data_IF_600125883448
#
_entry.id   IF_600125883448
#
_cell.length_a   1.000
_cell.length_b   1.000
_cell.length_c   1.000
_cell.angle_alpha   90.00
_cell.angle_beta   90.00
_cell.angle_gamma   90.00
#
_symmetry.space_group_name_H-M   'P 1'
#
loop_
_entity.id
_entity.type
_entity.pdbx_description
1 polymer ?
#
# COMPACT_ATOMS: atom_id res chain seq x y z
N UNK A 1 -15.38 -33.46 15.03
CA UNK A 1 -14.22 -32.62 15.47
C UNK A 1 -14.04 -31.32 14.41
N UNK A 2 -14.21 -29.98 14.91
CA UNK A 2 -14.57 -28.94 13.89
C UNK A 2 -13.75 -27.79 14.52
N UNK A 3 -12.64 -27.73 15.47
CA UNK A 3 -12.01 -26.55 16.53
C UNK A 3 -10.67 -27.00 15.25
N UNK A 4 -10.42 -27.64 14.76
CA UNK A 4 -9.21 -27.64 13.71
C UNK A 4 -9.18 -27.03 12.50
N UNK A 5 -10.21 -26.87 12.01
CA UNK A 5 -10.20 -26.12 10.87
C UNK A 5 -10.35 -24.31 10.54
N UNK A 6 -10.58 -23.96 11.91
CA UNK A 6 -10.49 -22.56 12.43
C UNK A 6 -9.04 -21.82 12.92
N UNK A 7 -8.06 -23.15 12.72
CA UNK A 7 -6.58 -22.75 12.61
C UNK A 7 -5.92 -22.87 11.51
N UNK A 8 -6.36 -23.21 10.47
CA UNK A 8 -6.15 -23.06 9.44
C UNK A 8 -5.73 -21.99 8.75
N UNK A 9 -4.32 -21.58 9.31
CA UNK A 9 -3.92 -20.18 8.65
C UNK A 9 -3.05 -20.43 7.60
N UNK A 10 -3.55 -21.17 6.22
CA UNK A 10 -2.51 -20.81 5.01
C UNK A 10 -2.89 -19.63 4.41
N UNK A 11 -2.01 -19.21 3.53
CA UNK A 11 -1.42 -18.04 3.42
C UNK A 11 -2.53 -17.23 2.37
N UNK A 12 -3.21 -18.50 1.95
CA UNK A 12 -4.62 -17.99 0.96
C UNK A 12 -6.05 -17.91 1.83
N UNK A 13 -6.23 -17.85 2.78
CA UNK A 13 -7.18 -17.26 3.33
C UNK A 13 -7.04 -15.90 4.08
N UNK A 14 -8.21 -15.09 3.55
CA UNK A 14 -8.28 -13.38 4.16
C UNK A 14 -8.25 -13.20 5.41
N UNK A 15 -7.23 -12.96 5.95
CA UNK A 15 -7.54 -12.71 7.27
C UNK A 15 -8.53 -11.90 7.69
N UNK A 16 -9.29 -12.02 8.57
CA UNK A 16 -10.73 -11.54 9.03
C UNK A 16 -10.41 -9.76 9.30
N UNK A 17 -9.07 -9.99 10.00
CA UNK A 17 -8.69 -8.76 10.49
C UNK A 17 -8.26 -7.68 9.55
N UNK A 18 -7.79 -8.30 8.71
CA UNK A 18 -7.21 -7.21 7.34
C UNK A 18 -8.69 -7.08 6.54
N UNK A 19 -9.44 -7.71 6.28
CA UNK A 19 -11.04 -7.16 5.38
C UNK A 19 -11.49 -6.31 6.21
N UNK A 20 -11.39 -6.27 7.66
CA UNK A 20 -12.29 -5.12 8.29
C UNK A 20 -11.49 -3.78 8.24
N UNK A 21 -10.42 -3.87 8.39
CA UNK A 21 -9.13 -2.29 8.29
C UNK A 21 -9.85 -2.40 7.25
N UNK A 22 -9.75 -2.80 5.65
CA UNK A 22 -10.07 -2.46 4.71
C UNK A 22 -11.91 -1.68 4.55
N UNK A 23 -12.51 -2.43 5.33
CA UNK A 23 -13.84 -1.86 5.25
C UNK A 23 -14.08 -0.81 5.92
N UNK A 24 -13.76 -0.77 7.30
CA UNK A 24 -13.42 0.28 8.02
C UNK A 24 -12.59 1.93 7.34
N UNK A 25 -11.71 1.28 6.11
CA UNK A 25 -10.93 2.30 5.84
C UNK A 25 -12.14 3.22 4.68
N UNK A 26 -12.22 2.24 3.74
CA UNK A 26 -13.22 2.44 2.47
C UNK A 26 -14.18 3.52 3.88
N UNK A 27 -14.92 3.05 4.41
CA UNK A 27 -16.12 3.88 5.26
C UNK A 27 -15.59 4.89 5.37
N UNK A 28 -14.04 6.07 5.38
CA UNK A 28 -14.06 7.09 5.84
C UNK A 28 -14.19 7.87 4.59
N UNK A 29 -13.90 7.46 3.54
CA UNK A 29 -14.11 7.67 1.88
C UNK A 29 -15.74 8.54 1.68
N UNK A 30 -15.91 9.43 0.69
CA UNK A 30 -16.66 9.57 0.05
C UNK A 30 -16.82 9.38 -1.54
N UNK A 31 -18.14 9.68 -1.61
CA UNK A 31 -17.93 9.64 -3.84
C UNK A 31 -16.82 10.46 -4.25
N UNK A 32 -16.34 11.41 -3.66
CA UNK A 32 -15.16 12.43 -3.96
C UNK A 32 -13.96 12.31 -4.19
N UNK A 33 -13.61 11.30 -3.14
CA UNK A 33 -12.34 10.73 -3.19
C UNK A 33 -11.67 10.18 -4.68
N UNK A 34 -10.51 10.88 -5.26
CA UNK A 34 -9.84 10.48 -6.66
C UNK A 34 -9.53 8.87 -6.89
N UNK A 35 -9.84 8.19 -5.92
CA UNK A 35 -9.15 6.89 -6.21
C UNK A 35 -10.31 6.25 -5.83
N UNK A 36 -11.29 6.46 -4.77
CA UNK A 36 -12.06 5.31 -4.26
C UNK A 36 -13.71 5.54 -4.66
N UNK A 37 -13.25 7.21 -4.76
CA UNK A 37 -14.83 7.54 -5.31
C UNK A 37 -15.59 6.80 -6.77
N UNK A 38 -14.81 6.28 -7.42
CA UNK A 38 -15.37 5.40 -8.35
C UNK A 38 -16.01 3.83 -7.76
N UNK A 39 -15.01 3.84 -6.68
CA UNK A 39 -15.47 2.60 -6.28
C UNK A 39 -16.59 2.60 -5.18
N UNK A 40 -17.62 3.64 -4.83
CA UNK A 40 -18.15 4.34 -3.68
C UNK A 40 -19.76 4.09 -4.90
N UNK A 41 -19.27 4.79 -6.15
CA UNK A 41 -20.52 4.41 -7.42
C UNK A 41 -20.75 3.42 -7.98
N UNK A 42 -19.58 2.69 -8.13
CA UNK A 42 -19.83 1.30 -8.95
C UNK A 42 -20.76 0.22 -7.72
N UNK A 43 -20.26 0.27 -6.60
CA UNK A 43 -21.00 -0.57 -5.58
C UNK A 43 -22.58 -0.37 -5.11
N UNK A 44 -22.66 0.56 -5.48
CA UNK A 44 -24.51 1.17 -5.55
C UNK A 44 -25.03 0.62 -7.15
N UNK A 45 -24.62 0.06 -7.76
CA UNK A 45 -25.18 -0.22 -9.19
C UNK A 45 -25.97 -2.08 -9.03
N UNK A 46 -26.97 -2.35 -9.67
CA UNK A 46 -27.45 -2.99 -9.59
C UNK A 46 -27.11 -4.38 -10.79
N UNK A 47 -26.71 -6.09 -10.08
CA UNK A 47 -26.16 -7.12 -10.74
C UNK A 47 -26.45 -7.14 -12.38
N UNK A 48 -27.62 -6.72 -12.58
CA UNK A 48 -27.95 -6.94 -14.26
C UNK A 48 -27.77 -6.11 -15.16
N UNK A 49 -27.51 -4.67 -15.07
CA UNK A 49 -26.71 -3.41 -15.82
C UNK A 49 -25.49 -2.91 -15.68
N UNK A 50 -25.03 -3.84 -14.50
CA UNK A 50 -23.58 -3.38 -13.87
C UNK A 50 -22.44 -2.99 -15.30
N UNK A 51 -22.32 -4.22 -16.15
CA UNK A 51 -21.27 -3.85 -17.13
C UNK A 51 -22.06 -2.47 -17.67
N UNK A 52 -22.87 -2.72 -18.42
CA UNK A 52 -23.65 -1.17 -19.23
C UNK A 52 -22.82 0.21 -18.16
N UNK A 53 -23.46 0.34 -16.95
CA UNK A 53 -23.59 1.01 -15.93
C UNK A 53 -22.33 1.65 -16.07
N UNK A 54 -21.46 0.64 -15.46
CA UNK A 54 -19.83 0.80 -15.46
C UNK A 54 -18.87 1.23 -16.29
N UNK A 55 -19.69 1.02 -17.71
CA UNK A 55 -18.62 1.52 -18.95
C UNK A 55 -19.32 3.20 -18.93
N UNK A 56 -21.07 3.29 -18.90
CA UNK A 56 -21.23 4.85 -18.90
C UNK A 56 -20.60 5.66 -17.68
N UNK A 57 -20.21 5.04 -16.69
CA UNK A 57 -19.63 6.16 -15.48
C UNK A 57 -18.51 5.99 -15.78
N UNK A 58 -17.34 5.01 -16.49
CA UNK A 58 -15.77 5.56 -16.76
C UNK A 58 -15.58 5.96 -17.60
N UNK A 59 -16.96 6.31 -18.85
CA UNK A 59 -17.15 7.54 -19.70
C UNK A 59 -17.10 9.02 -19.25
N UNK A 60 -18.20 9.19 -18.19
CA UNK A 60 -18.45 10.19 -17.62
C UNK A 60 -17.51 10.97 -16.40
N UNK A 61 -16.55 9.45 -16.11
CA UNK A 61 -15.65 10.53 -15.08
C UNK A 61 -14.24 10.74 -15.89
N UNK A 62 -14.56 10.48 -17.16
CA UNK A 62 -13.02 10.67 -18.00
C UNK A 62 -13.17 12.31 -18.70
N UNK A 63 -14.71 12.04 -19.22
CA UNK A 63 -14.91 13.56 -19.32
C UNK A 63 -15.05 14.52 -18.08
N UNK A 64 -14.88 14.28 -16.71
CA UNK A 64 -14.54 15.61 -16.03
C UNK A 64 -13.63 15.24 -16.09
N UNK A 65 -12.38 14.38 -15.84
CA UNK A 65 -11.30 14.69 -16.20
C UNK A 65 -10.59 16.10 -16.95
N UNK A 66 -11.53 16.22 -17.97
CA UNK A 66 -11.05 17.23 -18.99
C UNK A 66 -9.63 16.58 -20.00
N UNK A 67 -8.76 17.86 -20.49
CA UNK A 67 -7.99 17.21 -21.18
C UNK A 67 -6.90 16.71 -20.81
N UNK A 68 -6.49 15.09 -20.97
CA UNK A 68 -4.97 14.49 -20.56
C UNK A 68 -3.77 15.36 -20.62
N UNK A 69 -3.35 16.11 -21.72
CA UNK A 69 -2.38 16.95 -21.58
C UNK A 69 -1.89 17.61 -20.19
N UNK A 70 -2.86 18.32 -19.65
CA UNK A 70 -2.54 19.10 -18.60
C UNK A 70 -2.33 18.59 -17.46
N UNK A 71 -2.24 16.86 -17.61
CA UNK A 71 -1.27 16.16 -16.67
C UNK A 71 -0.34 15.05 -17.21
N UNK A 72 0.02 15.07 -18.40
CA UNK A 72 0.82 14.30 -19.28
C UNK A 72 2.41 14.74 -18.48
N UNK A 73 3.02 15.76 -18.04
CA UNK A 73 3.97 15.67 -17.70
C UNK A 73 4.11 15.63 -16.00
N UNK A 74 4.15 14.20 -15.90
CA UNK A 74 3.86 13.73 -14.35
C UNK A 74 5.75 13.80 -13.77
N UNK A 75 6.55 14.04 -14.70
CA UNK A 75 7.58 14.03 -13.82
C UNK A 75 7.89 15.38 -13.07
N UNK A 76 7.41 16.78 -13.76
CA UNK A 76 7.13 17.86 -13.33
C UNK A 76 6.41 17.79 -11.48
N UNK A 77 7.18 18.17 -10.50
CA UNK A 77 6.62 18.81 -9.51
C UNK A 77 5.59 19.88 -9.22
N UNK A 78 5.47 20.16 -10.21
CA UNK A 78 4.52 21.45 -10.13
C UNK A 78 3.02 20.95 -11.43
N UNK A 79 2.90 19.47 -11.67
CA UNK A 79 1.76 19.03 -12.61
C UNK A 79 0.68 18.48 -11.10
N UNK A 80 -0.17 19.54 -11.31
CA UNK A 80 -1.75 19.31 -10.62
C UNK A 80 -2.32 17.81 -10.69
N UNK A 81 -2.47 16.91 -9.95
CA UNK A 81 -3.54 15.80 -10.61
C UNK A 81 -5.06 15.68 -10.94
N UNK A 82 -5.54 15.00 -12.11
CA UNK A 82 -6.64 15.22 -11.89
C UNK A 82 -7.66 14.77 -10.91
N UNK A 83 -8.67 15.45 -10.93
CA UNK A 83 -10.03 15.04 -10.11
C UNK A 83 -9.98 13.59 -9.71
N UNK A 84 -10.07 12.77 -10.71
CA UNK A 84 -10.52 11.23 -10.75
C UNK A 84 -9.09 10.60 -11.30
N UNK A 85 -8.22 9.71 -10.61
CA UNK A 85 -7.23 8.98 -11.13
C UNK A 85 -7.66 8.12 -12.41
N UNK A 86 -6.68 8.67 -13.18
CA UNK A 86 -6.53 8.16 -15.09
C UNK A 86 -6.17 6.70 -14.94
N UNK A 87 -5.29 5.95 -14.08
CA UNK A 87 -4.56 4.51 -13.69
C UNK A 87 -5.88 3.80 -13.41
N UNK A 88 -6.63 4.17 -12.46
CA UNK A 88 -8.13 3.62 -11.68
C UNK A 88 -9.49 3.18 -13.40
N UNK A 89 -9.10 4.54 -13.90
CA UNK A 89 -10.15 4.53 -14.79
C UNK A 89 -9.63 3.60 -16.09
N UNK A 90 -8.35 3.90 -16.48
CA UNK A 90 -7.78 3.05 -17.82
C UNK A 90 -8.01 1.27 -17.33
N UNK A 91 -7.55 0.53 -15.98
CA UNK A 91 -7.87 -0.68 -15.55
C UNK A 91 -9.37 -0.63 -15.46
N UNK A 92 -10.51 0.05 -15.31
CA UNK A 92 -12.02 -0.48 -15.31
C UNK A 92 -12.12 -0.46 -16.74
N UNK A 93 -11.57 0.66 -17.48
CA UNK A 93 -11.65 0.42 -19.58
C UNK A 93 -11.48 -0.81 -19.75
N UNK A 94 -10.22 -0.97 -19.68
CA UNK A 94 -9.42 -2.53 -19.78
C UNK A 94 -10.00 -3.41 -19.53
N UNK A 95 -10.59 -3.99 -18.06
CA UNK A 95 -10.88 -5.01 -17.86
C UNK A 95 -12.45 -5.24 -17.99
N UNK A 96 -13.54 -4.11 -18.15
CA UNK A 96 -14.58 -4.08 -18.49
C UNK A 96 -15.37 -5.14 -17.63
N UNK A 97 -15.65 -4.87 -16.50
CA UNK A 97 -15.86 -5.75 -15.30
C UNK A 97 -17.75 -6.01 -15.29
N UNK A 98 -18.13 -7.25 -15.15
CA UNK A 98 -19.42 -7.57 -15.26
C UNK A 98 -19.90 -7.53 -13.63
N UNK A 99 -19.08 -7.56 -13.05
CA UNK A 99 -19.45 -7.86 -11.22
C UNK A 99 -18.68 -6.85 -10.53
N UNK A 100 -18.92 -6.70 -9.47
CA UNK A 100 -18.46 -5.63 -8.21
C UNK A 100 -16.98 -6.44 -7.56
N UNK A 101 -16.45 -8.07 -8.40
CA UNK A 101 -15.58 -8.56 -7.82
C UNK A 101 -15.02 -8.31 -9.04
N UNK A 102 -14.53 -8.34 -10.10
CA UNK A 102 -14.01 -7.87 -11.40
C UNK A 102 -13.12 -6.53 -11.05
N UNK A 103 -14.48 -5.47 -10.08
CA UNK A 103 -14.12 -4.32 -9.98
C UNK A 103 -12.79 -4.24 -9.09
N UNK A 104 -13.18 -5.06 -7.71
CA UNK A 104 -12.41 -5.57 -7.15
C UNK A 104 -10.66 -6.05 -7.08
N UNK A 105 -10.95 -6.91 -7.99
CA UNK A 105 -9.79 -7.69 -8.93
C UNK A 105 -8.71 -6.51 -9.74
N UNK A 106 -9.64 -5.61 -10.45
CA UNK A 106 -8.78 -4.68 -11.22
C UNK A 106 -8.47 -3.85 -10.42
N UNK A 107 -8.79 -3.08 -9.23
CA UNK A 107 -8.69 -2.17 -8.15
C UNK A 107 -7.25 -3.09 -7.73
N UNK A 108 -7.12 -4.06 -7.18
CA UNK A 108 -6.15 -5.30 -6.84
C UNK A 108 -4.60 -4.85 -7.81
N UNK A 109 -5.32 -5.20 -8.86
CA UNK A 109 -3.94 -5.49 -10.20
C UNK A 109 -3.54 -3.99 -10.22
N UNK A 110 -3.92 -2.35 -10.11
CA UNK A 110 -3.36 -0.99 -10.16
C UNK A 110 -2.83 -1.26 -9.05
N UNK A 111 -3.02 -1.60 -7.53
CA UNK A 111 -2.35 -1.38 -6.39
C UNK A 111 -1.43 -2.26 -6.25
N UNK A 112 -0.88 -3.44 -6.79
CA UNK A 112 0.10 -4.55 -7.11
C UNK A 112 0.82 -3.84 -8.02
N UNK A 113 0.46 -3.44 -8.96
CA UNK A 113 1.30 -2.60 -10.05
C UNK A 113 2.08 -1.57 -9.22
N UNK A 114 1.24 -0.57 -9.03
CA UNK A 114 1.65 0.69 -8.27
C UNK A 114 2.82 0.57 -7.02
N UNK A 115 2.69 -0.87 -6.18
CA UNK A 115 3.75 -1.20 -5.25
C UNK A 115 4.60 -1.56 -5.69
N UNK A 116 4.95 -2.37 -7.22
CA UNK A 116 6.06 -2.94 -7.63
C UNK A 116 6.65 -1.61 -8.27
N UNK A 117 6.45 -1.14 -9.00
CA UNK A 117 6.95 0.22 -10.06
C UNK A 117 7.65 1.27 -9.06
N UNK A 118 6.51 1.53 -8.02
CA UNK A 118 7.44 2.17 -6.51
C UNK A 118 8.56 1.20 -5.95
N UNK A 119 8.68 0.41 -5.85
CA UNK A 119 10.10 -0.51 -5.25
C UNK A 119 10.84 -0.29 -6.07
N UNK A 120 10.70 -1.04 -7.66
CA UNK A 120 11.62 -0.52 -8.09
C UNK A 120 11.94 0.96 -8.22
N UNK A 121 11.30 1.84 -8.75
CA UNK A 121 11.92 3.08 -8.68
C UNK A 121 12.83 3.58 -7.08
N UNK A 122 12.56 3.39 -6.20
CA UNK A 122 13.24 3.79 -4.92
C UNK A 122 14.43 2.68 -5.17
N UNK A 123 14.66 1.41 -5.61
CA UNK A 123 15.49 0.95 -5.64
C UNK A 123 16.91 1.55 -6.73
N UNK A 124 16.44 2.17 -7.99
CA UNK A 124 17.08 2.85 -8.82
C UNK A 124 17.21 4.39 -8.61
N UNK A 125 16.78 4.94 -7.61
CA UNK A 125 16.87 6.55 -6.69
C UNK A 125 18.11 6.01 -5.86
N UNK A 126 18.16 4.93 -5.03
CA UNK A 126 19.30 4.36 -4.30
C UNK A 126 20.57 4.30 -4.94
N UNK A 127 20.80 3.48 -6.45
CA UNK A 127 21.62 3.06 -7.00
C UNK A 127 22.33 4.78 -7.28
N UNK A 128 21.43 5.22 -7.90
CA UNK A 128 21.82 6.68 -8.31
C UNK A 128 22.36 7.73 -7.15
N UNK A 129 22.15 7.30 -5.86
CA UNK A 129 22.96 7.67 -4.83
C UNK A 129 23.77 7.64 -4.09
N UNK A 130 24.68 6.00 -4.93
CA UNK A 130 25.51 5.37 -4.35
C UNK A 130 26.88 5.90 -4.74
N UNK A 131 27.86 5.59 -4.06
CA UNK A 131 29.07 6.43 -4.67
C UNK A 131 29.70 6.01 -6.10
N UNK A 132 29.53 7.22 -6.92
CA UNK A 132 30.23 6.82 -8.17
C UNK A 132 28.64 7.01 -8.82
N UNK A 133 27.69 6.94 -8.73
CA UNK A 133 26.32 7.27 -9.07
C UNK A 133 26.36 8.48 -9.53
N UNK A 134 25.68 8.56 -10.98
CA UNK A 134 25.17 9.56 -11.84
C UNK A 134 24.05 10.52 -11.55
N UNK A 135 24.61 11.74 -10.99
CA UNK A 135 23.94 13.18 -10.89
C UNK A 135 22.27 12.90 -11.65
N UNK A 136 21.31 12.64 -11.60
CA UNK A 136 20.29 12.79 -12.11
C UNK A 136 19.21 14.14 -11.59
N UNK A 137 19.13 15.15 -12.26
CA UNK A 137 17.94 16.60 -11.84
C UNK A 137 16.59 15.41 -11.54
N UNK A 138 16.07 16.02 -10.15
CA UNK A 138 14.98 15.65 -9.39
C UNK A 138 13.78 15.47 -10.68
N UNK A 139 13.53 16.26 -11.50
CA UNK A 139 12.80 16.61 -12.48
C UNK A 139 12.47 15.58 -13.74
N UNK A 140 13.94 14.86 -14.02
CA UNK A 140 14.10 14.25 -14.72
C UNK A 140 12.52 13.24 -15.09
N UNK A 141 12.52 12.71 -16.17
CA UNK A 141 11.70 11.60 -17.22
C UNK A 141 12.01 10.42 -15.99
N UNK A 142 13.25 9.61 -15.73
CA UNK A 142 13.16 8.95 -14.77
C UNK A 142 12.43 8.47 -13.50
N UNK A 143 12.57 10.08 -12.83
CA UNK A 143 11.76 10.06 -11.91
C UNK A 143 9.91 10.49 -11.78
N UNK A 144 9.49 10.12 -12.67
CA UNK A 144 8.55 10.54 -13.12
C UNK A 144 7.72 9.68 -11.66
N UNK A 145 8.05 7.76 -12.01
CA UNK A 145 7.10 7.30 -10.91
C UNK A 145 7.20 8.01 -9.69
N UNK A 146 8.24 8.13 -9.04
CA UNK A 146 8.78 9.24 -7.25
C UNK A 146 7.94 10.46 -7.59
N UNK A 147 7.73 10.91 -8.37
CA UNK A 147 7.32 12.57 -8.29
C UNK A 147 6.06 12.77 -9.07
N UNK A 148 5.05 11.67 -9.69
CA UNK A 148 3.69 11.86 -10.24
C UNK A 148 2.76 12.27 -9.23
N UNK A 149 2.43 13.51 -9.36
CA UNK A 149 0.57 13.26 -8.57
C UNK A 149 -0.12 12.27 -8.45
N UNK A 150 -0.56 11.71 -9.82
CA UNK A 150 -1.56 11.13 -10.23
C UNK A 150 -0.88 9.27 -8.75
N UNK A 151 0.27 9.21 -9.49
CA UNK A 151 0.97 7.88 -8.92
C UNK A 151 0.79 8.31 -6.72
N UNK A 152 1.28 9.06 -6.69
CA UNK A 152 1.14 10.00 -5.44
C UNK A 152 -0.10 9.71 -4.43
N UNK A 153 -1.54 9.98 -5.15
CA UNK A 153 -2.69 9.80 -4.77
C UNK A 153 -3.07 8.03 -4.32
N UNK A 154 -2.76 7.38 -5.50
CA UNK A 154 -2.48 5.71 -5.01
C UNK A 154 -1.35 5.73 -4.20
N UNK A 155 -0.57 5.99 -3.85
CA UNK A 155 0.60 5.40 -2.71
C UNK A 155 0.00 5.87 -1.56
N UNK A 156 -0.87 7.27 -1.93
CA UNK A 156 -1.35 7.74 -0.03
C UNK A 156 -2.12 6.45 0.17
N UNK A 157 -2.63 5.91 -0.76
CA UNK A 157 -3.72 4.47 -0.05
C UNK A 157 -3.18 3.74 -0.08
N UNK A 158 -1.74 3.05 0.33
CA UNK A 158 -1.26 1.90 -0.11
C UNK A 158 -0.15 2.34 1.62
N UNK A 159 0.66 3.89 1.67
CA UNK A 159 1.82 3.71 2.46
C UNK A 159 1.74 5.09 3.85
N UNK A 160 -0.01 5.45 3.49
CA UNK A 160 0.26 6.46 4.54
C UNK A 160 -0.17 5.63 5.91
N UNK A 161 0.02 6.38 7.00
CA UNK A 161 0.36 5.60 8.33
C UNK A 161 -1.28 4.82 8.74
N UNK A 162 -2.53 5.90 8.35
CA UNK A 162 -3.69 4.78 8.67
C UNK A 162 -3.90 4.05 7.61
N UNK A 163 -3.63 3.66 6.80
CA UNK A 163 -3.81 3.00 5.54
C UNK A 163 -3.93 1.32 6.58
N UNK A 164 -4.69 0.73 6.08
CA UNK A 164 -5.06 -0.61 6.31
C UNK A 164 -3.90 -1.85 5.82
N UNK A 165 -2.74 -1.28 4.84
CA UNK A 165 -1.66 -2.06 4.83
C UNK A 165 -0.50 -1.23 5.80
N UNK A 166 -0.98 -0.27 6.29
CA UNK A 166 -0.10 0.10 7.30
C UNK A 166 -0.14 -0.66 8.23
N UNK A 167 0.76 -1.74 8.64
CA UNK A 167 0.92 -2.58 9.89
C UNK A 167 2.33 -2.43 10.43
N UNK A 168 1.70 -1.46 11.67
CA UNK A 168 2.98 -1.37 12.92
C UNK A 168 2.84 -2.12 13.97
N UNK A 169 4.16 -2.15 14.52
CA UNK A 169 3.89 -3.58 15.94
C UNK A 169 4.37 -2.78 16.91
N UNK A 170 3.19 -0.97 17.30
CA UNK A 170 3.08 -0.15 18.28
C UNK A 170 1.73 -0.55 18.38
N UNK A 171 0.66 -1.22 17.64
CA UNK A 171 -0.61 -1.26 17.69
C UNK A 171 -0.90 -2.64 17.75
N UNK A 172 -1.46 -3.32 19.24
CA UNK A 172 -1.94 -4.59 19.40
C UNK A 172 -3.02 -5.19 19.00
N UNK A 173 -3.68 -4.70 17.65
CA UNK A 173 -4.39 -4.82 17.00
C UNK A 173 -4.00 -5.42 15.67
N UNK A 174 -2.80 -4.74 15.44
CA UNK A 174 -1.89 -5.41 14.71
C UNK A 174 -0.74 -6.85 14.48
N UNK A 175 -0.36 -6.78 15.72
CA UNK A 175 -0.15 -7.95 16.21
C UNK A 175 -1.37 -9.12 15.86
N UNK A 176 -2.15 -8.81 15.80
CA UNK A 176 -3.13 -9.96 15.76
C UNK A 176 -3.44 -10.78 14.12
N UNK A 177 -2.97 -9.53 13.66
CA UNK A 177 -2.46 -10.34 11.82
C UNK A 177 -1.54 -11.28 11.94
N UNK A 178 -0.35 -11.41 12.65
CA UNK A 178 0.02 -12.24 13.18
C UNK A 178 -0.03 -13.45 13.44
N UNK A 179 0.69 -14.82 12.93
CA UNK A 179 0.34 -16.37 13.43
C UNK A 179 0.49 -15.88 15.66
N UNK A 180 0.28 -16.82 16.08
CA UNK A 180 0.29 -17.46 17.61
C UNK A 180 1.81 -17.26 17.78
N UNK A 181 2.48 -17.97 17.03
CA UNK A 181 4.11 -18.75 18.13
C UNK A 181 4.64 -17.31 17.16
N UNK A 182 4.93 -16.55 16.12
CA UNK A 182 5.53 -14.83 16.16
C UNK A 182 5.08 -14.03 16.56
N UNK A 183 3.59 -14.10 16.91
CA UNK A 183 3.15 -12.82 18.01
C UNK A 183 4.01 -13.03 19.19
N UNK A 184 3.73 -14.17 20.01
CA UNK A 184 4.33 -14.43 21.45
C UNK A 184 5.93 -14.07 21.09
N UNK A 185 6.26 -14.61 19.76
CA UNK A 185 7.89 -14.13 19.98
C UNK A 185 8.20 -12.48 20.05
N UNK A 186 7.32 -11.93 18.91
CA UNK A 186 7.26 -10.27 18.84
C UNK A 186 7.34 -9.86 20.34
N UNK A 187 5.92 -10.52 21.28
CA UNK A 187 5.69 -9.56 22.46
C UNK A 187 6.60 -9.74 23.52
N UNK A 188 7.44 -10.83 23.70
CA UNK A 188 8.61 -10.83 24.27
C UNK A 188 9.90 -9.95 23.77
N UNK A 189 10.50 -9.53 22.33
CA UNK A 189 11.26 -8.44 22.45
C UNK A 189 10.74 -7.92 22.58
N UNK A 190 9.56 -7.02 22.51
CA UNK A 190 8.99 -6.12 23.33
C UNK A 190 8.84 -5.72 24.47
N UNK A 191 8.70 -6.85 25.54
CA UNK A 191 8.81 -6.89 26.43
C UNK A 191 10.63 -6.85 27.22
N UNK A 192 11.20 -7.23 26.74
CA UNK A 192 12.56 -6.94 26.58
C UNK A 192 12.97 -5.39 26.58
N UNK A 193 12.42 -5.02 24.78
CA UNK A 193 13.04 -3.38 25.12
C UNK A 193 12.11 -2.46 26.47
N UNK A 194 10.80 -2.96 26.47
CA UNK A 194 10.54 -1.74 27.60
C UNK A 194 11.11 -2.07 28.66
N UNK A 195 11.76 -3.27 29.24
CA UNK A 195 12.32 -3.85 30.35
C UNK A 195 14.30 -2.76 30.56
N UNK A 196 14.74 -3.14 29.20
CA UNK A 196 15.92 -2.43 28.95
C UNK A 196 15.59 -0.91 28.86
N UNK A 197 14.56 -0.16 27.91
CA UNK A 197 14.34 1.20 28.20
C UNK A 197 13.62 1.38 30.31
N UNK A 198 13.29 0.30 31.13
CA UNK A 198 13.32 0.69 31.95
C UNK A 198 14.55 0.86 33.10
N UNK A 199 15.16 -0.38 32.90
CA UNK A 199 16.64 -0.55 33.62
C UNK A 199 17.93 0.28 32.81
N UNK A 200 17.56 0.62 32.22
CA UNK A 200 19.06 1.48 31.66
C UNK A 200 18.62 2.31 32.33
N UNK A 201 20.28 2.53 33.63
CA UNK A 201 19.95 3.66 34.14
C UNK A 201 21.11 4.66 33.65
N UNK A 202 20.99 5.02 32.51
CA UNK A 202 21.88 6.50 31.31
C UNK A 202 21.25 6.54 30.30
N UNK A 203 20.45 8.12 29.95
CA UNK A 203 19.67 7.99 29.10
C UNK A 203 20.51 8.19 27.83
N UNK A 204 19.63 8.09 27.05
CA UNK A 204 20.07 7.76 25.60
C UNK A 204 21.03 8.64 25.17
N UNK A 205 22.09 8.27 24.84
CA UNK A 205 23.35 9.59 24.57
C UNK A 205 23.28 9.55 23.16
N UNK A 206 22.88 10.77 22.43
CA UNK A 206 22.76 10.69 21.28
C UNK A 206 24.74 10.43 20.32
N UNK A 207 24.45 9.32 19.77
CA UNK A 207 25.85 8.32 18.91
C UNK A 207 25.82 10.20 17.59
N UNK A 208 27.16 11.27 18.25
CA UNK A 208 27.05 11.80 16.54
C UNK A 208 28.34 11.24 15.94
N UNK A 209 28.46 10.56 14.72
CA UNK A 209 30.22 10.11 14.31
C UNK A 209 29.94 11.25 13.40
N UNK A 210 31.76 11.56 13.76
CA UNK A 210 32.60 12.46 12.80
C UNK A 210 33.34 11.42 12.20
N UNK A 211 33.09 11.74 10.55
CA UNK A 211 33.96 10.82 9.67
C UNK A 211 35.25 11.54 10.17
N UNK A 212 36.35 10.68 10.69
CA UNK A 212 38.25 10.97 10.31
C UNK A 212 38.45 10.66 9.18
N UNK A 213 38.92 11.90 8.44
CA UNK A 213 39.92 11.72 7.17
C UNK A 213 40.85 10.85 6.94
N UNK A 214 41.16 10.36 7.84
CA UNK A 214 42.41 9.44 7.86
C UNK A 214 42.36 7.91 7.82
N UNK A 215 41.28 7.23 7.67
CA UNK A 215 41.18 6.04 7.14
C UNK A 215 39.96 5.29 6.67
N UNK A 216 40.51 5.47 5.21
CA UNK A 216 39.95 4.92 3.65
C UNK A 216 40.36 3.44 3.88
N UNK A 217 41.20 2.97 4.66
CA UNK A 217 41.78 1.12 4.52
C UNK A 217 40.92 0.53 5.39
N UNK A 218 40.09 -0.36 5.43
CA UNK A 218 39.24 -1.78 5.53
C UNK A 218 39.04 -1.56 7.03
N UNK A 219 37.40 -1.05 7.15
CA UNK A 219 36.41 -1.03 8.11
C UNK A 219 35.49 -1.56 8.16
N UNK A 220 35.08 -2.87 7.88
CA UNK A 220 33.70 -3.63 7.87
C UNK A 220 32.84 -3.02 9.13
N UNK A 221 32.06 -2.36 8.58
CA UNK A 221 30.89 -1.98 9.71
C UNK A 221 29.79 -3.03 9.78
N UNK A 222 29.98 -3.55 10.99
CA UNK A 222 28.79 -4.59 11.60
C UNK A 222 27.76 -4.29 11.88
N UNK A 223 26.71 -3.71 11.20
CA UNK A 223 25.35 -2.81 11.87
C UNK A 223 24.58 -3.89 11.92
N UNK A 224 24.13 -3.91 13.48
CA UNK A 224 22.85 -4.94 14.01
C UNK A 224 21.88 -3.38 14.47
N UNK A 225 21.17 -3.74 12.98
CA UNK A 225 19.96 -2.82 13.09
C UNK A 225 18.96 -3.21 13.77
N UNK A 226 19.17 -2.54 15.22
CA UNK A 226 17.67 -2.27 15.89
C UNK A 226 16.61 -1.59 15.04
N UNK A 227 15.67 -2.63 14.67
CA UNK A 227 14.64 -1.87 13.82
C UNK A 227 14.24 -2.10 12.34
N UNK A 228 15.15 -3.70 12.06
CA UNK A 228 14.44 -4.34 11.06
C UNK A 228 12.57 -4.40 11.26
N UNK A 229 11.58 -3.35 10.66
CA UNK A 229 10.43 -3.65 10.57
C UNK A 229 10.34 -4.69 9.40
N UNK A 230 9.74 -5.97 9.69
CA UNK A 230 9.57 -7.26 8.89
C UNK A 230 8.86 -6.57 7.94
N UNK A 231 8.79 -6.15 6.27
CA UNK A 231 8.45 -6.33 5.29
C UNK A 231 7.88 -7.90 5.15
N UNK A 232 7.00 -8.47 6.04
CA UNK A 232 6.36 -9.46 5.21
C UNK A 232 5.67 -9.62 3.82
N UNK A 233 6.53 -10.21 2.82
CA UNK A 233 6.39 -10.59 1.43
C UNK A 233 4.80 -10.63 1.52
N UNK A 234 4.34 -9.36 0.55
CA UNK A 234 3.03 -9.33 0.60
C UNK A 234 2.43 -10.09 -0.42
N UNK A 235 1.36 -11.55 0.42
CA UNK A 235 0.85 -11.94 -0.79
C UNK A 235 -0.03 -11.07 -1.03
N UNK A 236 -0.02 -12.00 -2.71
CA UNK A 236 -1.13 -10.77 -3.77
C UNK A 236 -2.13 -10.59 -3.10
N UNK A 237 -1.89 -9.29 -3.42
CA UNK A 237 -3.61 -8.18 -3.36
C UNK A 237 -4.70 -8.94 -4.12
N UNK A 238 -4.58 -10.07 -5.20
CA UNK A 238 -5.79 -10.61 -5.58
C UNK A 238 -6.25 -11.20 -4.60
N UNK A 239 -5.87 -11.82 -3.33
CA UNK A 239 -6.74 -12.68 -2.23
C UNK A 239 -7.95 -11.75 -1.68
N UNK A 240 -7.13 -10.31 -1.46
CA UNK A 240 -8.18 -9.56 -0.44
C UNK A 240 -9.40 -9.07 -1.42
N UNK A 241 -9.76 -9.28 -2.59
CA UNK A 241 -10.72 -9.04 -3.54
C UNK A 241 -11.60 -10.04 -4.11
N UNK A 242 -11.19 -11.93 -3.66
CA UNK A 242 -11.93 -12.64 -3.55
C UNK A 242 -13.20 -12.95 -3.50
N UNK A 243 -14.04 -13.62 -4.34
CA UNK A 243 -15.52 -13.12 -3.49
C UNK A 243 -16.13 -14.81 -3.10
N UNK A 244 -15.61 -15.65 -2.56
CA UNK A 244 -16.13 -16.70 -1.98
C UNK A 244 -17.23 -16.47 -0.65
N UNK A 245 -16.94 -15.94 0.15
CA UNK A 245 -17.26 -15.31 0.79
C UNK A 245 -18.49 -13.79 1.33
N UNK A 246 -18.60 -13.50 -0.04
CA UNK A 246 -19.52 -11.91 -0.08
C UNK A 246 -21.12 -12.48 -0.14
N UNK A 247 -21.46 -13.30 -0.22
CA UNK A 247 -22.71 -13.72 -0.85
C UNK A 247 -23.77 -14.92 0.05
N UNK A 248 -23.15 -14.85 1.61
CA UNK A 248 -24.18 -15.05 2.04
C UNK A 248 -24.22 -14.74 3.81
N UNK A 249 -24.78 -13.20 3.83
CA UNK A 249 -25.42 -12.67 4.71
C UNK A 249 -26.44 -11.22 4.47
N UNK A 250 -27.39 -11.40 3.47
CA UNK A 250 -28.25 -10.58 3.64
C UNK A 250 -29.61 -10.90 3.12
N UNK A 251 -30.10 -10.95 4.66
CA UNK A 251 -31.09 -12.29 4.44
C UNK A 251 -31.83 -12.76 5.53
N UNK A 252 -32.33 -11.78 6.34
CA UNK A 252 -33.14 -12.56 7.41
C UNK A 252 -33.29 -11.34 8.73
#
# INVERSE_FOLDING_TARGET
DTSTTFLSYRTEDSRPVILERWRKYLARFDESDPVFGPWHRLSKLEDTSFAQECRDLVTALKKENGDPKKFADEHKLGTAAPKWNPRILEALEKSEPKNFTEVADAYGAVFTRVHEDWMQAQLEAALEAAPGGTIIPDQDVKHRVINSAIERQLRHHLYDLDSPTAITFDNPKHLMILNRGVRDSVRGTLGAIENLNLTSSSPPRSMSLFESPASVADSFAHLTTSGQGAILRLTPICSIFSPKKFSKTAGH
#
